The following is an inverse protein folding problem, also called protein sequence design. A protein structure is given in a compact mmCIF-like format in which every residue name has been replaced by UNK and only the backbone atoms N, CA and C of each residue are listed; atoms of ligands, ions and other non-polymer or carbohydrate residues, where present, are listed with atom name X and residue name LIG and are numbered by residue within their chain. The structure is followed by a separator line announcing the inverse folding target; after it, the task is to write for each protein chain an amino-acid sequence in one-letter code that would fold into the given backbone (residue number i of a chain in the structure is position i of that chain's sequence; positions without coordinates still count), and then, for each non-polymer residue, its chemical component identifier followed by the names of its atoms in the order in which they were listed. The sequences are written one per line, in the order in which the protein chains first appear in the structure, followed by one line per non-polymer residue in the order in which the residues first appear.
data_IF_506138501720
#
_entry.id   IF_506138501720
#
_cell.length_a   1.000
_cell.length_b   1.000
_cell.length_c   1.000
_cell.angle_alpha   90.00
_cell.angle_beta   90.00
_cell.angle_gamma   90.00
#
_symmetry.space_group_name_H-M   'P 1'
#
loop_
_entity.id
_entity.type
_entity.pdbx_description
1 polymer ?
#
# COMPACT_ATOMS: atom_id res chain seq x y z
N UNK A 1 37.39 30.18 9.37
CA UNK A 1 37.20 29.49 10.60
C UNK A 1 36.03 28.11 10.35
N UNK A 2 37.02 27.28 9.75
CA UNK A 2 35.64 25.64 9.53
C UNK A 2 35.15 25.57 10.60
N UNK A 3 33.79 25.17 10.58
CA UNK A 3 32.63 24.94 11.21
C UNK A 3 32.64 23.29 10.80
N UNK A 4 32.86 22.66 12.30
CA UNK A 4 32.83 20.99 12.25
C UNK A 4 31.54 20.19 11.69
N UNK A 5 31.90 19.71 9.94
CA UNK A 5 30.66 18.96 9.91
C UNK A 5 30.29 17.50 10.52
N UNK A 6 31.24 17.89 12.05
CA UNK A 6 31.25 16.25 12.23
C UNK A 6 29.89 15.73 13.70
N UNK A 7 29.02 16.27 13.45
CA UNK A 7 28.44 16.42 14.74
C UNK A 7 26.58 15.36 14.00
N UNK A 8 26.36 15.28 12.87
CA UNK A 8 25.33 14.39 12.57
C UNK A 8 25.09 12.72 12.16
N UNK A 9 26.35 12.12 11.75
CA UNK A 9 26.18 10.86 11.59
C UNK A 9 25.68 9.99 12.56
N UNK A 10 25.91 10.36 14.10
CA UNK A 10 25.17 9.99 15.15
C UNK A 10 23.61 9.74 15.40
N UNK A 11 22.94 10.49 14.67
CA UNK A 11 21.40 10.63 14.53
C UNK A 11 21.25 10.18 13.41
N UNK A 12 21.59 9.64 12.40
CA UNK A 12 21.18 9.15 11.44
C UNK A 12 21.02 7.94 11.36
N UNK A 13 20.88 7.01 12.45
CA UNK A 13 21.14 5.60 12.94
C UNK A 13 19.45 5.28 12.95
N UNK A 14 18.63 6.15 13.66
CA UNK A 14 17.65 6.07 14.29
C UNK A 14 16.66 7.00 12.57
N UNK A 15 16.91 7.33 12.50
CA UNK A 15 15.76 8.09 11.23
C UNK A 15 16.10 7.30 9.52
N UNK A 16 17.37 6.83 9.63
CA UNK A 16 17.01 5.48 8.59
C UNK A 16 16.74 4.48 8.89
N UNK A 17 16.44 4.19 10.15
CA UNK A 17 15.95 2.39 10.32
C UNK A 17 14.08 3.00 10.33
N UNK A 18 13.72 3.74 10.69
CA UNK A 18 12.62 4.78 11.02
C UNK A 18 11.96 4.71 9.53
N UNK A 19 12.78 5.64 8.44
CA UNK A 19 12.61 5.39 6.66
C UNK A 19 12.29 4.44 6.58
N UNK A 20 13.28 2.95 7.13
CA UNK A 20 13.14 1.69 5.85
C UNK A 20 11.81 1.42 6.71
N UNK A 21 11.92 1.17 8.18
CA UNK A 21 10.48 0.42 8.16
C UNK A 21 9.34 1.30 7.61
N UNK A 22 9.08 1.87 7.84
CA UNK A 22 7.94 3.31 7.11
C UNK A 22 7.38 2.62 5.51
N UNK A 23 8.68 2.78 4.92
CA UNK A 23 8.96 2.23 3.50
C UNK A 23 8.62 0.79 3.20
N UNK A 24 8.68 -0.22 4.29
CA UNK A 24 8.21 -1.33 4.02
C UNK A 24 7.42 -1.76 4.75
N UNK A 25 6.22 -1.23 6.06
CA UNK A 25 4.93 -1.08 6.01
C UNK A 25 3.97 -1.00 5.10
N UNK A 26 3.99 0.41 4.24
CA UNK A 26 3.81 0.88 3.55
C UNK A 26 3.55 -0.08 1.83
N UNK A 27 4.72 -0.88 2.11
CA UNK A 27 5.09 -1.90 0.26
C UNK A 27 4.51 -2.97 0.65
N UNK A 28 4.24 -3.48 2.17
CA UNK A 28 3.24 -4.66 2.40
C UNK A 28 1.85 -4.00 2.53
N UNK A 29 1.56 -2.50 2.94
CA UNK A 29 0.48 -2.76 3.02
C UNK A 29 -0.45 -2.29 1.36
N UNK A 30 0.30 -1.80 0.36
CA UNK A 30 0.19 -1.57 -1.05
C UNK A 30 0.10 -3.20 -1.52
N UNK A 31 1.24 -4.13 -1.59
CA UNK A 31 0.85 -5.33 -1.76
C UNK A 31 -0.42 -6.11 -1.49
N UNK A 32 -0.52 -5.82 -0.01
CA UNK A 32 -1.62 -6.45 0.51
C UNK A 32 -3.14 -6.46 -0.44
N UNK A 33 -3.48 -4.66 -0.26
CA UNK A 33 -4.63 -4.23 -0.96
C UNK A 33 -4.94 -4.64 -2.52
N UNK A 34 -3.58 -4.69 -3.23
CA UNK A 34 -3.65 -5.43 -4.43
C UNK A 34 -3.99 -6.94 -4.77
N UNK A 35 -3.20 -7.44 -3.96
CA UNK A 35 -3.61 -9.15 -3.30
C UNK A 35 -4.71 -9.09 -3.21
N UNK A 36 -5.38 -8.73 -2.37
CA UNK A 36 -7.19 -8.25 -2.17
C UNK A 36 -8.20 -8.32 -3.45
N UNK A 37 -7.46 -7.16 -4.20
CA UNK A 37 -8.18 -6.77 -5.26
C UNK A 37 -8.30 -7.86 -5.85
N UNK A 38 -7.41 -8.55 -6.16
CA UNK A 38 -7.09 -10.01 -7.52
C UNK A 38 -7.60 -11.04 -6.70
N UNK A 39 -7.79 -11.41 -5.91
CA UNK A 39 -8.71 -12.44 -5.00
C UNK A 39 -10.10 -11.92 -4.84
N UNK A 40 -10.29 -10.73 -4.62
CA UNK A 40 -11.80 -10.39 -4.75
C UNK A 40 -12.11 -10.41 -5.60
N UNK A 41 -11.57 -10.00 -6.94
CA UNK A 41 -12.16 -10.11 -8.11
C UNK A 41 -12.06 -11.37 -8.95
N UNK A 42 -10.97 -12.36 -8.87
CA UNK A 42 -11.17 -13.71 -8.99
C UNK A 42 -12.17 -14.52 -8.65
N UNK A 43 -12.39 -14.28 -7.26
CA UNK A 43 -13.45 -15.32 -6.57
C UNK A 43 -14.69 -14.67 -6.98
N UNK A 44 -14.85 -13.15 -7.50
CA UNK A 44 -16.12 -12.90 -8.06
C UNK A 44 -16.45 -13.67 -8.84
N UNK A 45 -15.34 -13.92 -9.70
CA UNK A 45 -15.69 -14.87 -11.15
C UNK A 45 -16.62 -15.91 -11.51
N UNK A 46 -15.88 -16.73 -10.36
CA UNK A 46 -16.21 -18.22 -9.34
C UNK A 46 -17.50 -18.52 -9.34
N UNK A 47 -17.89 -16.97 -8.31
CA UNK A 47 -18.89 -16.91 -7.59
C UNK A 47 -20.09 -16.69 -8.62
N UNK A 48 -19.98 -15.58 -9.96
CA UNK A 48 -20.65 -15.62 -10.47
C UNK A 48 -21.12 -17.11 -11.33
N UNK A 49 -20.00 -17.82 -12.24
CA UNK A 49 -20.17 -18.97 -12.82
C UNK A 49 -21.26 -20.08 -12.18
N UNK A 50 -20.88 -20.02 -10.66
CA UNK A 50 -21.31 -21.08 -9.82
C UNK A 50 -22.76 -20.41 -9.46
N UNK A 51 -23.33 -19.45 -10.06
CA UNK A 51 -25.04 -18.92 -9.43
C UNK A 51 -25.00 -18.18 -8.16
N UNK A 52 -23.76 -18.24 -7.12
CA UNK A 52 -23.86 -18.01 -5.90
C UNK A 52 -23.75 -16.14 -5.34
N UNK A 53 -25.14 -16.40 -5.79
CA UNK A 53 -25.35 -14.45 -5.68
C UNK A 53 -24.60 -13.76 -4.59
N UNK A 54 -24.77 -14.37 -3.28
CA UNK A 54 -23.87 -13.77 -1.87
C UNK A 54 -22.81 -13.93 -1.94
N UNK A 55 -22.45 -14.63 -2.37
CA UNK A 55 -20.76 -15.11 -2.52
C UNK A 55 -20.44 -14.08 -3.52
N UNK A 56 -20.67 -14.13 -4.42
CA UNK A 56 -20.54 -12.93 -5.72
C UNK A 56 -20.78 -11.41 -5.24
N UNK A 57 -21.39 -10.65 -4.25
CA UNK A 57 -21.30 -9.47 -3.79
C UNK A 57 -20.14 -9.06 -2.53
N UNK A 58 -19.94 -10.59 -1.58
CA UNK A 58 -19.04 -10.43 -1.10
C UNK A 58 -17.32 -10.17 -1.64
N UNK A 59 -17.20 -10.72 -2.37
CA UNK A 59 -15.82 -11.43 -3.24
C UNK A 59 -15.52 -10.21 -4.22
N UNK A 60 -16.86 -9.61 -4.60
CA UNK A 60 -16.59 -8.04 -5.70
C UNK A 60 -16.40 -6.43 -4.48
N UNK A 61 -17.17 -7.07 -3.37
CA UNK A 61 -16.84 -5.93 -2.80
C UNK A 61 -15.58 -5.85 -1.71
N UNK A 62 -15.08 -6.51 -1.63
CA UNK A 62 -13.63 -6.78 -0.94
C UNK A 62 -12.73 -6.79 -2.18
N UNK A 63 -13.11 -6.92 -3.42
CA UNK A 63 -12.62 -7.00 -4.83
C UNK A 63 -12.25 -5.30 -4.91
N UNK A 64 -13.01 -4.64 -4.43
CA UNK A 64 -13.20 -3.24 -5.12
C UNK A 64 -12.72 -2.25 -4.06
N UNK A 65 -12.91 -2.49 -2.51
CA UNK A 65 -12.52 -2.10 -1.42
C UNK A 65 -10.74 -2.17 -1.59
N UNK A 66 -10.10 -3.49 -1.78
CA UNK A 66 -8.83 -3.58 -2.30
C UNK A 66 -7.95 -2.99 -3.36
N UNK A 67 -8.79 -2.36 -4.61
CA UNK A 67 -8.41 -1.62 -5.78
C UNK A 67 -8.93 -0.51 -4.86
N UNK A 68 -9.88 0.12 -4.29
CA UNK A 68 -9.96 1.79 -4.39
C UNK A 68 -8.15 1.82 -2.94
N UNK A 69 -8.15 1.07 -2.32
CA UNK A 69 -6.86 0.95 -1.59
C UNK A 69 -5.92 1.51 -1.74
N UNK A 70 -5.32 0.67 -3.28
CA UNK A 70 -4.21 0.89 -3.82
C UNK A 70 -4.05 2.14 -4.73
N UNK A 71 -5.63 2.06 -4.90
CA UNK A 71 -5.66 3.65 -6.29
C UNK A 71 -5.18 5.05 -5.18
N UNK A 72 -5.81 4.90 -4.12
CA UNK A 72 -5.59 5.80 -3.00
C UNK A 72 -4.23 6.02 -2.71
N UNK A 73 -3.56 5.06 -2.39
CA UNK A 73 -2.12 5.13 -2.49
C UNK A 73 -1.16 5.30 -3.15
N UNK A 74 -1.26 5.03 -4.45
CA UNK A 74 -0.94 5.66 -6.01
C UNK A 74 -1.07 7.25 -5.91
N UNK A 75 -2.14 7.66 -5.49
CA UNK A 75 -2.54 9.34 -5.87
C UNK A 75 -1.72 9.41 -4.47
N UNK A 76 -1.94 9.35 -3.39
CA UNK A 76 -1.00 9.65 -2.32
C UNK A 76 0.54 10.06 -2.41
N UNK A 77 1.23 8.82 -2.86
CA UNK A 77 2.37 8.68 -3.59
C UNK A 77 3.03 9.93 -4.57
N UNK A 78 1.81 10.12 -5.73
CA UNK A 78 2.32 11.06 -6.46
C UNK A 78 1.81 12.67 -5.60
N UNK A 79 1.06 12.58 -5.05
CA UNK A 79 0.57 13.91 -4.20
C UNK A 79 2.22 14.08 -3.47
N UNK A 80 2.33 13.25 -2.75
CA UNK A 80 3.82 14.11 -1.88
C UNK A 80 5.04 14.37 -2.83
N UNK A 81 4.97 13.58 -4.05
CA UNK A 81 6.39 13.67 -4.96
C UNK A 81 6.09 14.92 -5.30
N UNK A 82 4.94 15.04 -6.02
CA UNK A 82 4.57 16.94 -6.55
C UNK A 82 4.26 17.75 -5.83
N UNK A 83 3.49 17.74 -4.65
CA UNK A 83 3.78 19.14 -3.63
C UNK A 83 5.16 18.92 -2.85
N UNK A 84 6.16 18.58 -3.20
CA UNK A 84 7.34 18.56 -2.27
C UNK A 84 8.03 19.73 -3.34
#
# INVERSE_FOLDING_TARGET
MMRPLLGSTSALGPDLLQLIWEGTAVAVAVTLAFSLAVVGITRAGEAKESGRTIALAGWSLLGVLGLLGFVAAAVLAVHVVTNK
#
